data_IF_766981356469
#
_entry.id   IF_766981356469
#
_cell.length_a   1.000
_cell.length_b   1.000
_cell.length_c   1.000
_cell.angle_alpha   90.00
_cell.angle_beta   90.00
_cell.angle_gamma   90.00
#
_symmetry.space_group_name_H-M   'P 1'
#
loop_
_entity.id
_entity.type
_entity.pdbx_description
1 polymer ?
#
# COMPACT_ATOMS: atom_id res chain seq x y z
N UNK A 1 13.46 20.94 14.11
CA UNK A 1 12.50 20.69 12.68
C UNK A 1 12.05 19.14 12.82
N UNK A 2 11.19 18.39 12.53
CA UNK A 2 10.73 17.27 12.45
C UNK A 2 10.96 17.10 10.76
N UNK A 3 11.57 15.76 10.12
CA UNK A 3 11.36 15.42 9.13
C UNK A 3 10.58 13.88 8.52
N UNK A 4 10.07 14.16 7.84
CA UNK A 4 9.30 12.79 7.37
C UNK A 4 9.93 12.25 5.92
N UNK A 5 9.98 10.71 5.93
CA UNK A 5 10.48 10.31 5.02
C UNK A 5 9.29 9.28 4.95
N UNK A 6 8.54 9.36 3.11
CA UNK A 6 8.14 7.90 2.62
C UNK A 6 8.41 7.64 1.44
N UNK A 7 8.47 6.43 1.81
CA UNK A 7 8.52 5.40 0.61
C UNK A 7 7.29 4.88 0.18
N UNK A 8 6.76 5.16 -0.95
CA UNK A 8 5.93 4.28 -2.30
C UNK A 8 6.55 3.14 -3.07
N UNK A 9 6.14 2.28 -2.56
CA UNK A 9 6.91 1.15 -3.38
C UNK A 9 5.96 0.42 -4.36
N UNK A 10 5.51 0.67 -5.36
CA UNK A 10 4.57 0.43 -6.12
C UNK A 10 4.66 -1.49 -6.66
N UNK A 11 3.12 -2.36 -6.41
CA UNK A 11 3.83 -3.60 -7.05
C UNK A 11 3.90 -4.69 -5.72
N UNK A 12 4.01 -3.63 -4.59
CA UNK A 12 3.66 -4.59 -3.00
C UNK A 12 2.94 -4.27 -2.12
N UNK A 13 2.48 -5.54 -2.44
CA UNK A 13 1.14 -5.94 -1.72
C UNK A 13 1.56 -6.86 -0.48
N UNK A 14 0.16 -7.19 0.69
CA UNK A 14 -0.01 -8.41 1.53
C UNK A 14 -0.44 -9.73 0.69
N UNK A 15 0.06 -10.38 0.45
CA UNK A 15 -0.32 -11.49 0.00
C UNK A 15 -0.49 -12.72 1.15
N UNK A 16 -0.69 -14.16 0.51
CA UNK A 16 -1.07 -15.44 0.98
C UNK A 16 0.27 -15.56 1.95
N UNK A 17 -0.19 -16.52 2.76
CA UNK A 17 1.17 -17.18 3.32
C UNK A 17 1.55 -18.28 3.02
N UNK A 18 2.83 -18.05 1.77
CA UNK A 18 3.29 -19.30 1.23
C UNK A 18 4.72 -18.85 1.19
N UNK A 19 5.15 -19.94 0.83
CA UNK A 19 6.65 -20.03 0.62
C UNK A 19 7.45 -19.14 -0.84
N UNK A 20 6.59 -19.12 -1.53
CA UNK A 20 6.48 -18.38 -3.04
C UNK A 20 6.45 -17.11 -3.00
N UNK A 21 5.49 -16.37 -1.53
CA UNK A 21 5.55 -15.08 -1.56
C UNK A 21 6.92 -14.16 -0.83
N UNK A 22 7.12 -13.76 -2.27
CA UNK A 22 8.46 -12.82 -1.90
C UNK A 22 8.32 -11.77 -1.05
N UNK A 23 7.10 -11.02 -0.81
CA UNK A 23 6.35 -10.06 0.16
C UNK A 23 6.93 -10.72 1.68
N UNK A 24 6.56 -11.82 1.84
CA UNK A 24 6.45 -12.58 3.53
C UNK A 24 7.99 -12.42 4.15
N UNK A 25 8.63 -11.98 3.83
CA UNK A 25 10.15 -12.13 4.12
C UNK A 25 11.11 -10.72 4.05
N UNK A 26 10.17 -9.54 3.22
CA UNK A 26 11.09 -8.66 2.63
C UNK A 26 11.39 -7.76 3.80
N UNK A 27 10.77 -7.96 4.20
CA UNK A 27 10.28 -6.38 5.53
C UNK A 27 10.77 -6.91 7.13
N UNK A 28 10.68 -8.49 7.03
CA UNK A 28 10.90 -9.38 8.21
C UNK A 28 11.95 -8.51 9.76
N UNK A 29 12.88 -8.14 9.10
CA UNK A 29 13.87 -7.65 9.70
C UNK A 29 13.69 -6.30 10.73
N UNK A 30 12.82 -5.37 10.24
CA UNK A 30 12.05 -4.04 10.62
C UNK A 30 10.32 -4.44 11.58
N UNK A 31 9.76 -5.64 10.86
CA UNK A 31 8.67 -5.76 11.82
C UNK A 31 8.55 -6.81 12.61
N UNK A 32 9.63 -7.04 13.80
CA UNK A 32 10.29 -7.73 14.58
C UNK A 32 9.81 -9.12 14.38
N UNK A 33 10.84 -9.57 13.10
CA UNK A 33 11.36 -10.97 12.35
C UNK A 33 9.76 -11.54 12.17
N UNK A 34 8.64 -11.02 11.58
CA UNK A 34 7.36 -11.39 11.45
C UNK A 34 6.92 -11.49 10.29
N UNK A 35 6.57 -12.43 9.89
CA UNK A 35 5.79 -12.57 8.21
C UNK A 35 4.48 -11.50 7.81
N UNK A 36 5.25 -10.33 6.60
CA UNK A 36 4.36 -10.05 5.74
C UNK A 36 3.39 -10.65 5.31
N UNK A 37 2.15 -11.44 5.43
CA UNK A 37 1.48 -11.70 5.02
C UNK A 37 -0.22 -11.09 5.55
N UNK A 38 -1.15 -11.51 4.07
CA UNK A 38 -2.45 -10.83 4.38
C UNK A 38 -3.05 -11.67 6.24
N UNK A 39 -2.96 -12.32 6.25
CA UNK A 39 -3.40 -12.81 7.47
C UNK A 39 -3.10 -12.62 8.83
N UNK A 40 -1.92 -12.00 8.57
CA UNK A 40 -1.12 -11.81 9.48
C UNK A 40 -1.35 -10.08 9.96
N UNK A 41 -2.02 -9.62 9.41
CA UNK A 41 -2.35 -7.80 9.50
C UNK A 41 -3.92 -7.63 9.96
N UNK A 42 -4.01 -6.56 10.65
CA UNK A 42 -2.88 -5.78 11.19
C UNK A 42 -2.02 -6.01 11.94
N UNK A 43 -0.79 -5.69 12.33
CA UNK A 43 0.67 -6.28 12.89
C UNK A 43 1.15 -5.20 13.96
N UNK A 44 0.92 -4.75 15.01
CA UNK A 44 1.81 -3.85 15.97
C UNK A 44 3.09 -4.65 16.58
N UNK A 45 4.42 -4.02 16.38
CA UNK A 45 5.11 -4.59 16.13
C UNK A 45 6.61 -3.01 16.72
N UNK A 46 7.79 -3.56 18.14
CA UNK A 46 8.28 -2.66 18.67
C UNK A 46 8.71 -1.60 17.66
N UNK A 47 7.90 -0.34 17.53
CA UNK A 47 8.48 0.92 16.36
C UNK A 47 7.31 1.05 15.02
N UNK A 48 6.78 0.01 15.43
CA UNK A 48 5.35 0.36 14.38
C UNK A 48 4.37 -0.42 14.36
N UNK A 49 3.75 -0.05 13.41
CA UNK A 49 2.29 -0.76 12.98
C UNK A 49 2.05 -1.18 11.16
N UNK A 50 1.87 -2.40 10.85
CA UNK A 50 1.31 -2.53 9.47
C UNK A 50 0.03 -2.81 9.63
N UNK A 51 -0.61 -2.55 8.56
CA UNK A 51 -2.48 -1.67 8.29
C UNK A 51 -2.28 -2.37 6.93
N UNK A 52 -3.49 -3.13 6.90
CA UNK A 52 -3.74 -3.76 5.69
C UNK A 52 -4.71 -2.10 4.73
N UNK A 53 -4.48 -2.01 3.46
CA UNK A 53 -4.86 -0.99 2.84
C UNK A 53 -5.25 -1.72 1.53
N UNK A 54 -6.95 -1.07 1.19
CA UNK A 54 -7.50 -1.32 0.10
C UNK A 54 -6.86 -0.46 -1.32
N UNK A 55 -6.13 -0.79 -1.59
CA UNK A 55 -5.20 -0.32 -3.18
C UNK A 55 -6.47 0.03 -3.78
N UNK A 56 -7.35 -0.35 -3.94
CA UNK A 56 -8.53 0.15 -5.07
C UNK A 56 -9.60 1.20 -4.43
N UNK A 57 -9.02 1.42 -2.84
CA UNK A 57 -9.86 2.74 -2.34
C UNK A 57 -11.57 2.45 -2.42
N UNK A 58 -12.41 1.36 -2.30
CA UNK A 58 -13.68 1.00 -2.41
C UNK A 58 -13.89 1.43 -4.06
N UNK A 59 -13.05 1.67 -5.05
CA UNK A 59 -13.20 1.82 -6.38
C UNK A 59 -13.26 0.27 -7.20
N UNK A 60 -14.35 0.38 -7.85
CA UNK A 60 -14.08 -1.09 -8.65
C UNK A 60 -13.18 -1.28 -10.01
N UNK A 61 -12.75 -2.53 -10.21
CA UNK A 61 -11.39 -2.28 -11.14
C UNK A 61 -9.93 -2.90 -10.74
N UNK A 62 -9.14 -2.98 -10.88
CA UNK A 62 -7.58 -2.98 -10.89
C UNK A 62 -6.94 -1.65 -9.88
N UNK A 63 -5.96 -1.78 -8.75
CA UNK A 63 -5.61 -0.20 -7.86
C UNK A 63 -4.53 0.06 -9.19
N UNK A 64 -4.53 1.62 -8.82
CA UNK A 64 -4.23 2.73 -9.73
C UNK A 64 -2.97 3.38 -8.88
N UNK A 65 -1.62 3.34 -9.23
CA UNK A 65 -0.66 3.96 -8.94
C UNK A 65 -0.96 5.83 -8.44
N UNK A 66 -0.94 6.44 -10.06
CA UNK A 66 -1.24 7.95 -9.63
C UNK A 66 -2.65 8.68 -8.66
N UNK A 67 -3.34 7.44 -8.76
CA UNK A 67 -4.76 7.78 -8.20
C UNK A 67 -4.37 7.78 -6.55
N UNK A 68 -3.86 6.55 -6.48
CA UNK A 68 -3.50 5.99 -4.82
C UNK A 68 -1.90 7.22 -4.13
N UNK A 69 -1.81 7.28 -5.26
CA UNK A 69 -0.29 8.31 -4.67
C UNK A 69 -1.47 9.89 -4.68
N UNK A 70 -1.95 10.41 -5.22
CA UNK A 70 -2.79 11.48 -5.06
C UNK A 70 -3.63 10.97 -4.00
N UNK A 71 -4.10 10.41 -3.61
CA UNK A 71 -4.92 9.90 -2.30
C UNK A 71 -4.04 10.65 -0.86
N UNK A 72 -2.96 9.86 -1.40
CA UNK A 72 -2.03 9.93 -0.01
C UNK A 72 -1.48 11.07 0.44
N UNK A 73 -0.93 11.86 -0.55
CA UNK A 73 -1.20 13.34 -0.58
C UNK A 73 -2.28 13.99 -0.22
N UNK A 74 -3.10 14.14 -0.67
CA UNK A 74 -4.44 14.89 -0.60
C UNK A 74 -5.58 14.95 0.42
N UNK A 75 -4.82 13.47 1.07
CA UNK A 75 -6.41 13.17 1.82
C UNK A 75 -7.96 13.01 0.98
N UNK A 76 -7.45 13.38 -0.10
CA UNK A 76 -8.90 12.84 -0.81
C UNK A 76 -9.12 11.26 -1.72
N UNK A 77 -10.16 10.71 -1.78
CA UNK A 77 -9.75 9.58 -2.61
C UNK A 77 -9.92 9.67 -3.75
N UNK A 78 -8.91 10.22 -4.72
CA UNK A 78 -8.64 10.36 -6.17
C UNK A 78 -8.94 9.86 -7.31
N UNK A 79 -9.23 8.49 -6.92
CA UNK A 79 -9.43 6.96 -7.46
C UNK A 79 -11.01 7.13 -7.98
N UNK A 80 -12.23 7.70 -6.48
CA UNK A 80 -13.58 7.69 -6.80
C UNK A 80 -13.93 9.15 -7.15
N UNK A 81 -12.96 10.33 -7.13
CA UNK A 81 -13.05 11.80 -7.96
C UNK A 81 -12.83 11.39 -8.79
N UNK A 82 -11.61 11.14 -9.86
CA UNK A 82 -11.74 10.53 -11.28
C UNK A 82 -12.91 9.48 -11.57
N UNK A 83 -13.42 8.70 -11.12
CA UNK A 83 -14.38 7.78 -11.12
C UNK A 83 -14.12 6.60 -12.62
N UNK A 84 -13.12 6.88 -13.21
CA UNK A 84 -12.50 6.13 -14.35
C UNK A 84 -10.75 5.97 -14.42
N UNK A 85 -10.00 4.75 -14.97
CA UNK A 85 -8.65 4.83 -14.80
C UNK A 85 -8.24 5.57 -15.62
N UNK A 86 -7.27 6.32 -15.25
CA UNK A 86 -6.17 7.07 -16.36
C UNK A 86 -5.11 6.72 -16.12
N UNK A 87 -5.01 6.26 -17.33
CA UNK A 87 -3.57 5.82 -17.77
C UNK A 87 -2.62 6.65 -17.71
N UNK A 88 -0.82 6.88 -17.31
CA UNK A 88 -0.30 7.71 -17.30
C UNK A 88 0.21 8.72 -18.30
N UNK A 89 -0.95 9.20 -18.65
CA UNK A 89 -0.90 10.43 -20.03
C UNK A 89 -1.63 11.27 -19.08
N UNK A 90 -1.12 12.58 -18.73
CA UNK A 90 -1.39 13.91 -18.58
C UNK A 90 -3.06 14.19 -19.26
N UNK A 91 -4.30 14.51 -18.16
CA UNK A 91 -5.41 14.83 -18.55
C UNK A 91 -5.38 16.30 -18.04
N UNK A 92 -6.38 16.88 -18.23
CA UNK A 92 -7.09 18.22 -17.93
C UNK A 92 -6.59 18.39 -16.65
#
# INVERSE_FOLDING_TARGET
>A
MKKLFLFFIDGIGLGDDIHDNPVRTLFASVTGNTSLVRTGAPLIFEGGVVVPADACLGVEGIPQSATGQATIFTGVNASKFLGYHLTAIPNE
#
